data_IF_173121429424
#
_entry.id   IF_173121429424
#
_cell.length_a   1.000
_cell.length_b   1.000
_cell.length_c   1.000
_cell.angle_alpha   90.00
_cell.angle_beta   90.00
_cell.angle_gamma   90.00
#
_symmetry.space_group_name_H-M   'P 1'
#
loop_
_entity.id
_entity.type
_entity.pdbx_description
1 polymer ?
#
# COMPACT_ATOMS: atom_id res chain seq x y z
N UNK A 1 -0.44 23.00 1.10
CA UNK A 1 0.69 22.51 0.89
C UNK A 1 2.10 22.99 1.25
N UNK A 2 3.04 22.46 0.07
CA UNK A 2 4.92 22.95 1.12
C UNK A 2 5.00 23.83 0.62
N UNK A 3 5.93 24.58 0.75
CA UNK A 3 5.73 25.90 0.65
C UNK A 3 6.56 25.92 -0.64
N UNK A 4 7.38 24.89 -1.23
CA UNK A 4 8.13 25.19 -2.74
C UNK A 4 7.23 24.39 -3.61
N UNK A 5 6.34 24.21 -3.28
CA UNK A 5 5.05 23.36 -4.75
C UNK A 5 4.43 24.81 -5.26
N UNK A 6 4.19 24.75 -6.44
CA UNK A 6 2.99 25.40 -7.47
C UNK A 6 2.00 24.72 -7.25
N UNK A 7 1.33 23.61 -7.36
CA UNK A 7 0.23 23.19 -7.09
C UNK A 7 0.12 22.01 -5.87
N UNK A 8 -1.15 21.86 -5.45
CA UNK A 8 -1.75 20.89 -4.83
C UNK A 8 -1.68 20.05 -5.65
N UNK A 9 -0.96 18.48 -4.22
CA UNK A 9 -1.66 17.00 -4.84
C UNK A 9 -2.90 16.80 -5.88
N UNK A 10 -3.35 17.31 -6.22
CA UNK A 10 -5.07 17.40 -6.68
C UNK A 10 -4.57 17.94 -7.81
N UNK A 11 -4.39 19.26 -7.51
CA UNK A 11 -3.98 19.78 -9.10
C UNK A 11 -3.39 19.29 -10.07
N UNK A 12 -2.12 18.66 -9.01
CA UNK A 12 -0.80 17.97 -9.96
C UNK A 12 -1.50 16.86 -10.38
N UNK A 13 -2.03 15.96 -9.99
CA UNK A 13 -2.91 14.77 -10.52
C UNK A 13 -3.45 14.89 -11.44
N UNK A 14 -4.64 16.02 -11.44
CA UNK A 14 -5.77 16.30 -12.75
C UNK A 14 -4.89 16.72 -13.84
N UNK A 15 -3.86 17.31 -13.67
CA UNK A 15 -3.15 17.96 -14.99
C UNK A 15 -2.05 17.24 -15.27
N UNK A 16 -1.57 15.94 -14.85
CA UNK A 16 -1.00 14.53 -15.02
C UNK A 16 -2.43 13.69 -15.93
N UNK A 17 -3.55 13.60 -15.23
CA UNK A 17 -4.60 13.19 -16.05
C UNK A 17 -4.85 13.47 -17.29
N UNK A 18 -4.87 14.71 -17.27
CA UNK A 18 -5.28 15.87 -18.74
C UNK A 18 -4.02 16.05 -19.46
N UNK A 19 -2.82 15.16 -19.21
CA UNK A 19 -1.81 15.75 -20.13
C UNK A 19 -1.25 16.90 -20.41
N UNK A 20 -1.34 17.70 -18.92
CA UNK A 20 -0.93 18.82 -18.93
C UNK A 20 0.50 19.37 -17.67
N UNK A 21 1.45 20.17 -18.65
CA UNK A 21 2.20 20.56 -17.47
C UNK A 21 1.92 20.56 -16.12
N UNK A 22 3.07 20.39 -15.67
CA UNK A 22 2.77 20.55 -13.76
C UNK A 22 4.00 21.01 -13.35
N UNK A 23 4.45 21.77 -11.83
CA UNK A 23 5.51 21.90 -11.58
C UNK A 23 6.24 21.00 -11.14
N UNK A 24 6.09 19.63 -10.87
CA UNK A 24 6.68 18.50 -10.84
C UNK A 24 6.30 16.90 -10.98
N UNK A 25 6.60 16.02 -10.51
CA UNK A 25 6.32 14.63 -11.04
C UNK A 25 5.46 14.55 -9.44
N UNK A 26 4.64 13.53 -8.99
CA UNK A 26 4.32 12.70 -8.01
C UNK A 26 5.15 12.23 -6.73
N UNK A 27 5.54 12.57 -5.54
CA UNK A 27 6.43 12.21 -4.77
C UNK A 27 5.03 11.58 -3.75
N UNK A 28 5.67 10.04 -2.94
CA UNK A 28 4.85 9.63 -2.27
C UNK A 28 6.15 9.43 -0.45
N UNK A 29 5.05 9.37 0.09
CA UNK A 29 6.07 8.49 1.48
C UNK A 29 4.94 7.68 2.17
N UNK A 30 5.64 6.24 1.97
CA UNK A 30 4.90 5.34 2.81
C UNK A 30 5.54 5.28 4.13
N UNK A 31 4.41 5.78 5.15
CA UNK A 31 4.44 5.45 6.87
C UNK A 31 3.48 5.44 7.10
N UNK A 32 2.60 4.65 7.37
CA UNK A 32 1.44 4.35 8.11
C UNK A 32 0.97 4.28 9.19
N UNK A 33 2.59 4.66 9.84
CA UNK A 33 2.82 4.94 11.48
C UNK A 33 3.48 6.11 11.93
N UNK A 34 3.25 6.99 10.74
CA UNK A 34 4.28 8.46 11.14
C UNK A 34 4.38 8.95 12.06
N UNK A 35 3.28 8.99 12.76
CA UNK A 35 2.69 9.83 14.51
C UNK A 35 4.52 8.99 15.39
N UNK A 36 5.00 7.87 15.48
CA UNK A 36 6.30 7.41 15.95
C UNK A 36 7.09 7.49 15.65
N UNK A 37 7.64 8.20 14.04
CA UNK A 37 8.50 9.19 13.36
C UNK A 37 8.36 10.53 14.18
N UNK A 38 7.59 10.57 14.80
CA UNK A 38 7.29 12.48 15.23
C UNK A 38 7.56 11.72 16.77
N UNK A 39 7.90 11.33 17.21
CA UNK A 39 7.88 10.72 18.94
C UNK A 39 6.81 10.12 19.32
N UNK A 40 5.62 10.03 19.33
CA UNK A 40 4.40 9.40 19.79
C UNK A 40 4.56 8.11 19.71
N UNK A 41 3.98 7.57 21.12
CA UNK A 41 3.72 5.83 21.07
C UNK A 41 2.69 5.72 20.39
N UNK A 42 2.47 3.66 19.91
CA UNK A 42 1.60 3.53 19.07
C UNK A 42 0.73 4.02 19.49
N UNK A 43 -0.05 3.73 21.08
CA UNK A 43 -1.01 4.56 21.41
C UNK A 43 -1.99 5.63 21.29
N UNK A 44 -1.01 6.89 21.22
CA UNK A 44 -0.91 8.36 20.69
C UNK A 44 -1.11 8.48 19.01
N UNK A 45 -0.24 7.77 18.50
CA UNK A 45 0.02 7.46 16.87
C UNK A 45 -1.32 6.73 16.46
N UNK A 46 -2.05 5.71 16.83
CA UNK A 46 -2.20 4.70 15.76
C UNK A 46 -3.48 4.41 16.03
N UNK A 47 -3.86 3.98 17.50
CA UNK A 47 -4.94 3.42 17.80
C UNK A 47 -6.65 3.96 17.57
N UNK A 48 -6.61 5.40 17.52
CA UNK A 48 -7.84 6.31 17.56
C UNK A 48 -7.39 6.75 16.02
N UNK A 49 -8.88 6.96 15.72
CA UNK A 49 -8.90 7.48 14.46
C UNK A 49 -8.53 8.90 14.46
N UNK A 50 -8.94 9.71 15.28
CA UNK A 50 -8.40 11.01 15.39
C UNK A 50 -6.94 11.47 15.29
N UNK A 51 -6.07 10.21 16.18
CA UNK A 51 -4.59 10.33 16.12
C UNK A 51 -4.19 9.78 14.77
N UNK A 52 -4.42 8.70 14.09
CA UNK A 52 -4.30 8.22 12.86
C UNK A 52 -4.03 9.72 11.94
N UNK A 53 -5.49 10.58 11.51
CA UNK A 53 -5.55 11.63 10.95
C UNK A 53 -4.79 12.70 10.98
N UNK A 54 -4.27 12.97 12.49
CA UNK A 54 -3.78 14.32 13.04
C UNK A 54 -2.02 14.13 12.80
N UNK A 55 -1.61 12.50 12.69
CA UNK A 55 -0.09 12.51 12.31
C UNK A 55 -0.27 12.18 10.85
N UNK A 56 -1.00 12.09 9.73
CA UNK A 56 -1.20 12.34 8.68
C UNK A 56 -0.86 13.45 8.10
N UNK A 57 -2.08 14.48 8.75
CA UNK A 57 -2.04 15.84 8.55
C UNK A 57 -0.72 16.55 8.69
N UNK A 58 -0.04 16.15 9.60
CA UNK A 58 0.99 16.57 10.40
C UNK A 58 2.18 16.48 9.65
N UNK A 59 2.32 15.22 9.20
CA UNK A 59 3.43 14.78 8.12
C UNK A 59 3.07 15.77 6.91
N UNK A 60 1.93 15.51 6.00
CA UNK A 60 1.44 16.41 4.91
C UNK A 60 1.90 17.95 5.10
N UNK A 61 1.36 18.50 6.22
CA UNK A 61 2.29 19.87 6.28
C UNK A 61 4.09 20.05 6.48
N UNK A 62 4.21 19.23 7.00
CA UNK A 62 5.97 19.16 6.96
C UNK A 62 6.41 19.07 5.79
N UNK A 63 6.34 17.53 5.08
CA UNK A 63 7.08 17.46 3.98
C UNK A 63 6.16 17.55 2.51
N UNK A 64 5.01 17.55 3.07
CA UNK A 64 4.05 17.70 0.83
C UNK A 64 3.98 16.90 0.06
N UNK A 65 4.19 15.05 0.48
CA UNK A 65 3.77 14.15 0.07
C UNK A 65 2.37 14.18 -0.84
N UNK A 66 1.97 13.40 -2.17
CA UNK A 66 1.17 13.58 -3.30
C UNK A 66 -0.12 12.92 -2.63
N UNK A 67 0.00 12.14 -1.32
CA UNK A 67 -1.29 10.83 -0.90
C UNK A 67 -1.16 11.02 0.46
N UNK A 68 -2.03 10.96 0.76
CA UNK A 68 -2.15 10.27 2.40
C UNK A 68 -2.92 8.60 2.14
N UNK A 69 -2.51 8.22 3.17
CA UNK A 69 -2.80 6.67 2.86
C UNK A 69 -2.93 6.26 4.79
N UNK A 70 -4.27 5.73 4.93
CA UNK A 70 -4.81 5.19 6.36
C UNK A 70 -4.40 4.07 6.46
N UNK A 71 -4.23 3.03 7.42
CA UNK A 71 -4.24 1.47 7.25
C UNK A 71 -5.26 1.17 8.15
N UNK A 72 -5.72 0.03 7.84
CA UNK A 72 -6.85 -0.75 8.12
C UNK A 72 -6.87 -1.75 9.46
N UNK A 73 -5.35 -1.87 9.34
CA UNK A 73 -4.01 -2.88 10.26
C UNK A 73 -4.09 -4.41 9.66
N UNK A 74 -3.33 -5.04 9.43
CA UNK A 74 -2.45 -5.96 8.88
C UNK A 74 -3.43 -7.42 9.66
N UNK A 75 -4.04 -7.42 10.59
CA UNK A 75 -4.71 -8.04 11.84
C UNK A 75 -6.15 -7.73 11.94
N UNK A 76 -6.13 -6.42 11.46
CA UNK A 76 -7.69 -6.57 11.23
C UNK A 76 -9.18 -7.40 11.03
N UNK A 77 -8.51 -8.17 9.95
CA UNK A 77 -9.77 -8.86 9.54
C UNK A 77 -9.17 -10.26 10.38
N UNK A 78 -8.40 -10.92 11.28
CA UNK A 78 -8.43 -12.21 11.99
C UNK A 78 -9.51 -11.83 13.38
N UNK A 79 -8.76 -10.61 13.73
CA UNK A 79 -9.76 -9.63 14.86
C UNK A 79 -10.98 -9.48 14.76
N UNK A 80 -11.47 -8.92 13.79
CA UNK A 80 -12.87 -8.97 13.72
C UNK A 80 -13.66 -10.27 13.44
N UNK A 81 -12.58 -11.54 13.23
CA UNK A 81 -12.95 -12.95 13.54
C UNK A 81 -13.24 -13.36 14.91
N UNK A 82 -12.66 -12.66 15.80
CA UNK A 82 -11.91 -13.42 17.07
C UNK A 82 -10.68 -13.51 17.50
N UNK A 83 -9.67 -13.54 16.54
CA UNK A 83 -8.39 -13.71 16.85
C UNK A 83 -7.85 -12.88 17.88
N UNK A 84 -6.97 -13.27 19.11
CA UNK A 84 -6.75 -12.29 19.96
C UNK A 84 -5.11 -11.90 18.92
N UNK A 85 -4.29 -10.50 19.37
CA UNK A 85 -3.45 -10.31 18.47
C UNK A 85 -2.43 -9.58 19.55
N UNK A 86 -1.10 -9.76 19.33
CA UNK A 86 -0.25 -9.05 20.09
C UNK A 86 -0.57 -7.39 19.79
N UNK A 87 -0.15 -6.84 21.08
CA UNK A 87 -0.27 -5.58 21.28
C UNK A 87 1.53 -4.90 21.63
N UNK A 88 2.26 -4.98 20.83
CA UNK A 88 3.71 -4.79 21.57
C UNK A 88 4.31 -3.00 20.59
N UNK A 89 4.53 -2.24 21.96
CA UNK A 89 4.49 -0.71 21.46
C UNK A 89 5.59 -0.65 20.36
N UNK A 90 6.38 -1.56 20.24
CA UNK A 90 7.80 -1.17 19.02
C UNK A 90 7.05 -1.97 17.73
N UNK A 91 6.16 -2.95 18.08
CA UNK A 91 6.02 -3.85 16.60
C UNK A 91 4.76 -3.95 15.86
N UNK A 92 4.62 -4.00 14.72
CA UNK A 92 3.77 -4.28 14.06
C UNK A 92 2.71 -5.67 14.81
N UNK A 93 1.29 -5.52 14.96
CA UNK A 93 0.01 -5.92 15.71
C UNK A 93 0.39 -7.99 15.29
N UNK A 94 0.21 -8.98 15.88
CA UNK A 94 0.15 -10.31 15.03
C UNK A 94 -0.70 -11.10 15.94
N UNK A 95 -1.40 -12.05 15.24
CA UNK A 95 -2.36 -12.76 15.97
C UNK A 95 -1.20 -13.93 16.82
N UNK A 96 -1.92 -14.02 17.74
CA UNK A 96 -1.44 -14.95 18.50
C UNK A 96 -1.58 -16.46 17.96
N UNK A 97 -2.89 -16.73 17.04
CA UNK A 97 -3.58 -17.63 16.73
C UNK A 97 -4.03 -18.13 15.45
N UNK A 98 -3.99 -18.83 14.53
CA UNK A 98 -4.61 -18.40 13.46
C UNK A 98 -6.30 -19.21 13.84
N UNK A 99 -7.42 -18.07 13.28
CA UNK A 99 -9.04 -18.43 13.28
C UNK A 99 -9.38 -19.83 12.56
N UNK A 100 -9.02 -20.74 12.04
CA UNK A 100 -8.83 -21.66 11.21
C UNK A 100 -7.66 -22.84 11.44
N UNK A 101 -7.67 -23.90 11.76
CA UNK A 101 -6.94 -25.07 11.92
C UNK A 101 -7.53 -25.86 10.65
N UNK A 102 -8.11 -25.69 9.87
CA UNK A 102 -8.70 -26.76 8.58
C UNK A 102 -9.70 -26.14 8.09
N UNK A 103 -9.46 -26.47 6.52
CA UNK A 103 -10.61 -25.98 5.79
C UNK A 103 -12.47 -26.59 5.81
N UNK A 104 -12.32 -27.07 6.48
CA UNK A 104 -14.00 -27.55 7.12
C UNK A 104 -14.61 -27.31 7.81
N UNK A 105 -13.33 -25.48 8.62
CA UNK A 105 -14.29 -24.92 9.33
C UNK A 105 -14.41 -23.53 8.85
N UNK A 106 -14.35 -23.24 7.16
CA UNK A 106 -14.75 -22.17 6.36
C UNK A 106 -15.90 -21.76 7.16
N UNK A 107 -16.72 -22.49 6.84
CA UNK A 107 -18.22 -22.36 6.82
C UNK A 107 -18.53 -22.26 7.78
N UNK A 108 -17.95 -22.16 9.09
CA UNK A 108 -18.22 -21.47 10.15
C UNK A 108 -17.86 -19.68 10.42
N UNK A 109 -17.13 -19.56 9.44
CA UNK A 109 -17.14 -18.10 9.42
C UNK A 109 -18.19 -17.39 8.91
N UNK A 110 -18.41 -16.60 9.74
CA UNK A 110 -19.23 -15.57 9.32
C UNK A 110 -19.09 -14.07 8.98
N UNK A 111 -19.18 -13.72 7.59
CA UNK A 111 -18.86 -12.60 6.86
C UNK A 111 -20.11 -10.93 7.49
N UNK A 112 -20.82 -11.49 8.22
CA UNK A 112 -21.36 -10.52 8.75
C UNK A 112 -20.65 -10.11 9.98
N UNK A 113 -19.47 -10.80 10.03
CA UNK A 113 -18.92 -10.08 11.04
C UNK A 113 -17.79 -9.15 10.38
N UNK A 114 -17.29 -9.02 9.09
CA UNK A 114 -16.27 -7.89 8.57
C UNK A 114 -17.12 -7.08 8.28
N UNK A 115 -18.75 -7.30 7.96
CA UNK A 115 -19.00 -5.92 7.41
C UNK A 115 -19.22 -4.47 7.93
N UNK A 116 -19.07 -3.54 7.16
CA UNK A 116 -18.54 -2.25 8.21
C UNK A 116 -19.33 -1.89 9.48
N UNK A 117 -20.47 -2.00 9.55
CA UNK A 117 -21.56 -1.66 10.78
C UNK A 117 -21.11 -2.94 12.04
N UNK A 118 -19.82 -3.87 11.87
CA UNK A 118 -20.00 -4.91 12.64
C UNK A 118 -18.17 -4.85 13.20
N UNK A 119 -17.75 -4.24 12.08
CA UNK A 119 -15.93 -4.13 12.11
C UNK A 119 -15.07 -2.80 12.84
N UNK A 120 -14.74 -2.58 13.93
CA UNK A 120 -14.63 -1.50 14.52
C UNK A 120 -12.73 -0.76 13.87
N UNK A 121 -12.35 -2.10 13.13
CA UNK A 121 -10.90 -1.54 12.36
C UNK A 121 -11.43 -0.50 11.64
N UNK A 122 -12.20 -1.32 10.56
CA UNK A 122 -13.17 -0.59 9.26
C UNK A 122 -13.42 1.04 9.89
N UNK A 123 -14.20 0.76 10.76
CA UNK A 123 -15.10 2.26 10.99
C UNK A 123 -13.75 3.22 11.57
N UNK A 124 -12.83 2.93 12.25
CA UNK A 124 -11.77 3.81 12.50
C UNK A 124 -10.85 3.69 11.68
N UNK A 125 -10.51 3.38 10.73
CA UNK A 125 -9.89 3.59 9.47
C UNK A 125 -10.83 4.68 8.70
N UNK A 126 -12.17 4.27 8.26
CA UNK A 126 -12.36 5.29 7.79
C UNK A 126 -13.31 6.48 8.39
N UNK A 127 -13.35 6.96 9.26
CA UNK A 127 -13.16 7.59 10.36
C UNK A 127 -11.74 8.74 10.30
N UNK A 128 -11.15 8.37 10.11
CA UNK A 128 -9.80 8.76 10.14
C UNK A 128 -9.29 9.18 8.85
N UNK A 129 -10.01 8.85 7.81
CA UNK A 129 -10.06 8.96 6.19
C UNK A 129 -10.88 10.32 6.19
N UNK A 130 -11.83 10.59 6.40
CA UNK A 130 -12.76 11.06 6.97
C UNK A 130 -12.66 12.84 7.48
N UNK A 131 -11.83 12.30 8.25
CA UNK A 131 -10.91 13.28 9.42
C UNK A 131 -10.18 14.30 8.12
N UNK A 132 -9.70 13.69 7.88
CA UNK A 132 -8.10 13.91 6.43
C UNK A 132 -9.24 14.64 5.40
N UNK A 133 -10.18 14.50 4.82
CA UNK A 133 -10.95 14.56 3.70
C UNK A 133 -11.56 16.15 4.32
N UNK A 134 -12.39 16.00 5.64
CA UNK A 134 -12.86 17.27 6.02
C UNK A 134 -11.24 18.52 6.16
N UNK A 135 -10.61 17.78 6.44
CA UNK A 135 -9.57 18.84 6.51
C UNK A 135 -8.67 19.42 4.99
N UNK A 136 -8.19 18.83 4.32
CA UNK A 136 -7.51 18.71 3.30
C UNK A 136 -7.92 18.24 1.95
N UNK A 137 -9.27 17.99 1.95
CA UNK A 137 -9.81 17.50 0.17
C UNK A 137 -9.73 18.58 -0.53
N UNK A 138 -9.70 19.84 -0.37
CA UNK A 138 -9.01 20.25 -1.63
C UNK A 138 -7.79 20.24 -2.12
N UNK A 139 -6.70 19.84 -1.12
CA UNK A 139 -5.50 19.89 -2.06
C UNK A 139 -4.92 18.14 -1.91
N UNK A 140 -5.12 17.30 -1.14
CA UNK A 140 -4.53 15.62 -1.35
C UNK A 140 -6.03 14.81 -1.42
N UNK A 141 -5.59 13.80 -2.17
CA UNK A 141 -6.29 12.35 -1.89
C UNK A 141 -5.36 11.80 -0.61
N UNK A 142 -6.66 11.16 -0.14
CA UNK A 142 -6.51 9.75 1.03
C UNK A 142 -6.69 8.46 0.83
N UNK A 143 -6.43 7.77 0.66
CA UNK A 143 -6.50 6.42 0.60
C UNK A 143 -6.54 5.51 1.44
N UNK A 144 -6.95 3.99 1.66
CA UNK A 144 -6.96 3.44 2.58
C UNK A 144 -5.66 2.08 2.06
N UNK A 145 -5.27 1.23 3.16
CA UNK A 145 -4.09 -0.15 2.64
C UNK A 145 -4.97 -1.01 3.33
N UNK A 146 -5.52 -2.04 2.34
CA UNK A 146 -5.88 -3.28 3.26
C UNK A 146 -5.13 -4.40 2.69
N UNK A 147 -5.32 -5.70 3.05
CA UNK A 147 -4.61 -7.72 2.85
C UNK A 147 -5.05 -7.31 1.99
N UNK A 148 -4.44 -7.82 0.79
CA UNK A 148 -4.93 -8.78 -0.51
C UNK A 148 -5.89 -10.60 0.11
N UNK A 149 -6.59 -10.84 -1.28
CA UNK A 149 -7.21 -12.48 -0.65
C UNK A 149 -6.00 -13.29 -0.53
N UNK A 150 -5.31 -13.67 -0.62
CA UNK A 150 -4.05 -14.73 -0.71
C UNK A 150 -3.39 -14.15 0.59
N UNK A 151 -2.55 -13.36 1.41
CA UNK A 151 -2.59 -13.41 2.47
C UNK A 151 -3.72 -13.08 3.54
N UNK A 152 -5.06 -12.40 3.41
CA UNK A 152 -5.95 -13.02 3.94
C UNK A 152 -5.94 -14.31 4.36
N UNK A 153 -6.31 -14.83 3.32
CA UNK A 153 -6.23 -16.53 3.65
C UNK A 153 -5.18 -16.87 5.04
N UNK A 154 -4.11 -16.44 4.25
CA UNK A 154 -2.92 -17.08 5.14
C UNK A 154 -3.25 -16.15 6.89
N UNK A 155 -3.54 -15.20 6.54
CA UNK A 155 -3.57 -15.00 8.28
C UNK A 155 -4.98 -15.88 8.54
N UNK A 156 -5.93 -15.91 8.25
CA UNK A 156 -7.30 -16.98 8.49
C UNK A 156 -6.58 -18.35 8.88
N UNK A 157 -5.77 -18.53 8.49
CA UNK A 157 -5.46 -20.48 8.33
C UNK A 157 -3.95 -21.00 8.60
N UNK A 158 -2.99 -19.75 8.50
CA UNK A 158 -1.27 -19.49 8.40
C UNK A 158 -0.66 -20.28 7.34
N UNK A 159 0.37 -19.36 6.88
CA UNK A 159 1.02 -19.55 6.42
C UNK A 159 1.70 -20.89 5.84
N UNK A 160 1.69 -21.74 6.73
CA UNK A 160 2.19 -23.19 6.40
C UNK A 160 0.91 -24.31 5.83
N UNK A 161 -0.10 -23.79 6.40
CA UNK A 161 -1.34 -24.71 6.24
C UNK A 161 -1.37 -24.41 4.55
N UNK A 162 -1.74 -23.02 3.95
CA UNK A 162 -2.13 -22.86 2.54
C UNK A 162 -0.82 -23.17 1.78
N UNK A 163 0.53 -23.05 1.97
CA UNK A 163 1.43 -23.36 0.87
C UNK A 163 1.63 -25.07 1.26
N UNK A 164 1.44 -25.36 2.60
CA UNK A 164 1.08 -27.51 1.58
C UNK A 164 -0.14 -27.99 1.23
N UNK A 165 -1.39 -26.83 1.38
CA UNK A 165 -2.49 -27.06 0.47
C UNK A 165 -2.60 -26.88 -1.08
N UNK A 166 -1.64 -26.17 -1.15
CA UNK A 166 -1.41 -26.24 -2.91
C UNK A 166 -1.43 -27.50 -3.64
N UNK A 167 -0.59 -28.20 -2.98
CA UNK A 167 0.00 -29.70 -3.12
C UNK A 167 -1.04 -31.21 -2.57
N UNK A 168 -1.43 -30.50 -1.56
CA UNK A 168 -2.42 -31.80 -0.89
C UNK A 168 -3.85 -32.08 -0.73
N UNK A 169 -4.24 -30.47 -0.65
CA UNK A 169 -5.71 -29.89 -0.75
C UNK A 169 -5.92 -28.90 -1.62
N UNK A 170 -5.98 -28.53 -2.94
CA UNK A 170 -6.38 -27.69 -3.74
C UNK A 170 -7.72 -27.42 -3.96
N UNK A 171 -8.32 -28.16 -3.41
CA UNK A 171 -10.13 -27.67 -3.42
C UNK A 171 -10.30 -27.06 -2.04
N UNK A 172 -9.94 -27.23 -1.24
CA UNK A 172 -9.86 -26.57 -0.23
C UNK A 172 -9.14 -25.05 0.51
N UNK A 173 -7.77 -25.12 -0.49
CA UNK A 173 -7.44 -23.95 -0.57
C UNK A 173 -8.18 -23.16 -1.57
N UNK A 174 -8.66 -23.44 -2.95
CA UNK A 174 -9.28 -22.55 -3.56
C UNK A 174 -10.61 -22.03 -2.84
N UNK A 175 -11.84 -22.87 -2.07
CA UNK A 175 -12.69 -22.36 -1.36
C UNK A 175 -12.29 -21.34 -0.49
N UNK A 176 -11.13 -21.24 0.19
CA UNK A 176 -10.53 -20.29 1.38
C UNK A 176 -10.07 -19.18 0.71
N UNK A 177 -9.23 -19.04 -0.70
CA UNK A 177 -8.95 -17.91 -1.14
C UNK A 177 -10.46 -17.48 -1.71
N UNK A 178 -10.90 -18.00 -1.97
CA UNK A 178 -12.38 -17.53 -2.65
C UNK A 178 -13.05 -16.44 -1.52
N UNK A 179 -13.54 -17.25 -0.43
CA UNK A 179 -13.90 -16.84 0.62
C UNK A 179 -12.68 -15.82 1.09
N UNK A 180 -11.51 -15.91 1.44
CA UNK A 180 -10.82 -14.70 1.30
C UNK A 180 -10.86 -13.60 0.26
N UNK A 181 -11.33 -13.59 -1.07
CA UNK A 181 -11.73 -12.58 -1.49
C UNK A 181 -13.11 -11.82 -1.08
N UNK A 182 -13.71 -12.51 -1.01
CA UNK A 182 -15.45 -12.06 -0.42
C UNK A 182 -14.97 -11.61 0.61
N UNK A 183 -13.98 -11.09 1.85
CA UNK A 183 -13.89 -10.75 2.61
C UNK A 183 -13.36 -9.45 2.55
N UNK A 184 -12.28 -9.18 1.55
CA UNK A 184 -11.84 -8.14 0.93
C UNK A 184 -12.42 -7.27 -0.16
N UNK A 185 -13.09 -8.16 -0.48
CA UNK A 185 -14.71 -7.26 -1.38
C UNK A 185 -15.23 -6.45 -0.13
N UNK A 186 -15.57 -7.10 0.82
CA UNK A 186 -16.32 -6.32 1.62
C UNK A 186 -16.03 -5.26 2.56
N UNK A 187 -14.74 -5.76 3.33
CA UNK A 187 -13.78 -4.54 4.05
C UNK A 187 -13.82 -3.60 3.08
N UNK A 188 -13.87 -3.32 1.23
CA UNK A 188 -13.21 -2.88 0.61
C UNK A 188 -14.58 -1.62 0.23
N UNK A 189 -15.87 -2.01 0.83
CA UNK A 189 -16.89 -1.59 0.02
C UNK A 189 -17.33 -0.29 0.67
N UNK A 190 -17.13 0.29 1.88
CA UNK A 190 -17.26 0.98 1.97
C UNK A 190 -16.57 2.17 1.94
N UNK A 191 -15.15 1.96 1.48
CA UNK A 191 -14.35 2.67 1.31
C UNK A 191 -14.21 3.35 -0.34
N UNK A 192 -14.61 2.34 -1.64
CA UNK A 192 -14.63 2.19 -2.71
C UNK A 192 -16.23 3.09 -3.66
N UNK A 193 -17.04 2.39 -1.91
CA UNK A 193 -18.48 3.62 -2.66
C UNK A 193 -18.31 4.94 -2.11
N UNK A 194 -17.02 5.26 -1.37
CA UNK A 194 -17.09 6.67 -1.35
C UNK A 194 -15.59 7.34 -1.94
N UNK A 195 -15.59 6.68 -3.25
CA UNK A 195 -14.24 7.01 -4.01
C UNK A 195 -12.97 7.02 -3.23
N UNK A 196 -12.81 6.16 -2.10
CA UNK A 196 -11.26 6.31 -1.73
C UNK A 196 -10.68 5.18 -2.16
N UNK A 197 -9.59 5.63 -2.78
CA UNK A 197 -8.53 4.65 -3.38
C UNK A 197 -8.27 3.87 -2.56
N UNK A 198 -7.42 2.28 -3.13
CA UNK A 198 -7.20 1.23 -1.95
C UNK A 198 -6.17 0.76 -2.76
N UNK A 199 -4.79 0.13 -1.89
CA UNK A 199 -3.75 -0.17 -1.57
C UNK A 199 -4.02 -1.95 -0.99
N UNK A 200 -3.64 -2.89 -2.00
CA UNK A 200 -3.54 -3.99 -1.61
C UNK A 200 -1.99 -4.76 -1.25
N UNK A 201 -2.05 -5.22 -0.34
CA UNK A 201 -0.70 -5.23 -0.05
C UNK A 201 -0.61 -7.21 0.35
N UNK A 202 0.30 -7.74 -0.20
CA UNK A 202 0.58 -9.41 -0.35
C UNK A 202 2.07 -9.98 0.11
N UNK A 203 1.97 -9.47 1.86
CA UNK A 203 3.31 -9.92 1.78
C UNK A 203 4.05 -11.50 1.97
N UNK A 204 2.67 -12.03 2.03
CA UNK A 204 2.46 -13.88 1.57
C UNK A 204 3.49 -14.55 0.32
N UNK A 205 2.60 -14.13 -0.40
CA UNK A 205 2.73 -13.79 -1.69
C UNK A 205 4.11 -14.12 -2.51
N UNK A 206 5.13 -13.40 -1.98
CA UNK A 206 6.51 -13.61 -1.91
C UNK A 206 7.00 -14.49 -2.50
N UNK A 207 6.58 -15.88 -1.86
CA UNK A 207 7.14 -17.21 -1.57
C UNK A 207 6.50 -18.11 -2.66
N UNK A 208 5.81 -17.69 -3.70
CA UNK A 208 5.10 -18.20 -5.05
C UNK A 208 5.68 -17.77 -5.83
N UNK A 209 6.34 -19.38 -6.99
CA UNK A 209 5.84 -19.22 -8.48
C UNK A 209 5.75 -18.45 -9.08
N UNK A 210 5.55 -18.47 -9.99
CA UNK A 210 4.72 -17.51 -11.38
C UNK A 210 3.56 -18.36 -12.29
N UNK A 211 3.57 -20.21 -11.93
CA UNK A 211 2.75 -20.65 -11.84
C UNK A 211 1.64 -20.44 -10.84
N UNK A 212 1.80 -20.93 -9.23
CA UNK A 212 1.25 -20.87 -8.22
C UNK A 212 0.41 -19.51 -8.30
N UNK A 213 1.28 -18.25 -8.05
CA UNK A 213 0.68 -17.07 -8.02
C UNK A 213 -1.10 -17.01 -9.32
N UNK A 214 -0.81 -17.18 -10.62
CA UNK A 214 -1.40 -17.82 -11.36
C UNK A 214 -2.66 -18.54 -11.25
N UNK A 215 -2.35 -19.60 -10.73
CA UNK A 215 -3.51 -20.33 -10.21
C UNK A 215 -4.23 -20.05 -8.55
N UNK A 216 -3.32 -19.89 -7.66
CA UNK A 216 -3.78 -19.31 -6.59
C UNK A 216 -3.51 -17.81 -6.07
N UNK A 217 -3.56 -16.76 -6.72
CA UNK A 217 -3.54 -15.21 -6.60
C UNK A 217 -4.56 -14.82 -7.26
N UNK A 218 -4.06 -14.78 -8.50
CA UNK A 218 -4.71 -13.90 -9.63
C UNK A 218 -6.24 -14.06 -10.13
N UNK A 219 -7.46 -15.14 -9.91
CA UNK A 219 -8.51 -15.27 -9.91
C UNK A 219 -8.88 -14.74 -8.91
N UNK A 220 -8.32 -14.86 -7.55
CA UNK A 220 -9.10 -14.11 -6.95
C UNK A 220 -8.92 -12.67 -6.67
N UNK A 221 -7.82 -12.11 -7.02
CA UNK A 221 -7.60 -10.35 -7.45
C UNK A 221 -8.77 -9.82 -8.83
N UNK A 222 -8.57 -10.72 -9.79
CA UNK A 222 -9.54 -10.66 -11.04
C UNK A 222 -11.34 -9.99 -10.11
N UNK A 223 -11.49 -11.18 -9.42
CA UNK A 223 -12.55 -11.31 -8.74
C UNK A 223 -13.12 -10.16 -7.78
N UNK A 224 -12.20 -9.71 -7.07
CA UNK A 224 -12.45 -8.33 -6.19
C UNK A 224 -11.98 -7.15 -7.36
N UNK A 225 -11.14 -7.24 -7.74
CA UNK A 225 -11.02 -6.11 -8.93
C UNK A 225 -12.40 -5.57 -9.84
N UNK A 226 -13.09 -6.64 -10.23
CA UNK A 226 -14.15 -6.80 -11.24
C UNK A 226 -15.57 -5.85 -10.30
N UNK A 227 -15.18 -6.84 -9.12
CA UNK A 227 -16.60 -6.29 -7.80
C UNK A 227 -16.36 -4.73 -8.18
N UNK A 228 -15.07 -4.51 -7.33
CA UNK A 228 -15.10 -2.92 -6.77
C UNK A 228 -15.22 -2.01 -8.10
N UNK A 229 -14.84 -2.71 -9.38
CA UNK A 229 -14.73 -1.78 -10.54
C UNK A 229 -16.47 -1.46 -10.89
N UNK A 230 -17.35 -2.51 -10.35
CA UNK A 230 -18.94 -2.28 -10.44
C UNK A 230 -19.37 -1.53 -9.36
N UNK A 231 -18.90 -0.86 -8.52
CA UNK A 231 -19.18 0.28 -7.35
C UNK A 231 -18.12 1.05 -7.79
N UNK A 232 -17.74 1.81 -8.68
CA UNK A 232 -17.22 2.51 -9.76
C UNK A 232 -15.70 3.05 -8.92
N UNK A 233 -14.95 1.51 -8.52
CA UNK A 233 -13.42 1.59 -8.24
C UNK A 233 -12.66 1.82 -9.82
N UNK A 234 -11.54 2.73 -9.79
CA UNK A 234 -10.89 2.72 -10.59
C UNK A 234 -9.60 1.96 -10.95
N UNK A 235 -9.54 0.53 -10.26
CA UNK A 235 -8.68 -0.17 -9.90
C UNK A 235 -7.45 0.20 -8.42
N UNK A 236 -6.99 -0.58 -8.21
CA UNK A 236 -6.27 -0.58 -6.72
C UNK A 236 -4.69 -0.56 -7.16
N UNK A 237 -3.88 -0.07 -6.13
CA UNK A 237 -2.61 -0.14 -6.11
C UNK A 237 -2.66 -1.66 -5.51
N UNK A 238 -0.91 -1.94 -5.76
CA UNK A 238 -0.98 -3.03 -5.36
C UNK A 238 1.23 -3.15 -4.79
N UNK A 239 1.51 -4.19 -3.83
CA UNK A 239 2.38 -4.17 -3.26
C UNK A 239 2.37 -5.83 -2.77
N UNK A 240 3.83 -6.14 -2.81
CA UNK A 240 4.38 -7.25 -2.12
C UNK A 240 5.71 -6.76 -1.63
N UNK A 241 6.46 -7.48 -0.53
CA UNK A 241 7.63 -7.02 -0.11
C UNK A 241 8.56 -8.10 -0.12
N UNK A 242 9.95 -7.51 -0.73
CA UNK A 242 10.72 -8.25 -1.10
C UNK A 242 11.01 -8.35 -2.89
N UNK A 243 11.77 -9.42 -2.99
CA UNK A 243 12.48 -9.97 -4.65
C UNK A 243 11.18 -10.26 -5.32
N UNK A 244 10.30 -9.74 -5.84
CA UNK A 244 9.44 -10.00 -7.09
C UNK A 244 9.56 -10.65 -8.44
N UNK A 245 11.04 -10.17 -8.60
CA UNK A 245 11.34 -10.01 -10.04
C UNK A 245 10.72 -10.82 -10.84
N UNK A 246 10.99 -11.99 -10.50
CA UNK A 246 9.98 -13.52 -11.09
C UNK A 246 8.75 -13.92 -11.50
N UNK A 247 7.87 -12.57 -10.46
CA UNK A 247 6.46 -12.27 -10.83
C UNK A 247 5.92 -11.23 -11.53
N UNK A 248 6.73 -10.42 -12.12
CA UNK A 248 6.31 -8.94 -12.70
C UNK A 248 5.56 -9.33 -13.61
N UNK A 249 5.52 -9.88 -14.50
CA UNK A 249 4.89 -10.32 -15.50
C UNK A 249 3.34 -10.70 -16.09
N UNK A 250 3.49 -11.02 -14.08
CA UNK A 250 2.16 -12.17 -13.90
C UNK A 250 0.97 -10.45 -13.21
N UNK A 251 1.75 -10.04 -13.28
CA UNK A 251 1.07 -8.64 -12.28
C UNK A 251 -0.20 -7.81 -13.10
N UNK A 252 0.19 -7.52 -14.32
CA UNK A 252 -0.84 -7.08 -15.26
C UNK A 252 -1.89 -7.72 -15.38
N UNK A 253 -2.08 -8.98 -15.55
CA UNK A 253 -3.33 -10.02 -15.14
C UNK A 253 -4.61 -10.00 -14.10
N UNK A 254 -3.95 -9.30 -12.95
CA UNK A 254 -4.94 -9.10 -11.80
C UNK A 254 -6.19 -8.30 -11.79
N UNK A 255 -5.70 -7.11 -13.39
CA UNK A 255 -6.52 -6.19 -13.00
C UNK A 255 -6.60 -4.88 -12.56
N UNK A 256 -5.02 -4.59 -11.92
CA UNK A 256 -4.47 -3.60 -10.89
C UNK A 256 -4.33 -2.23 -11.77
N UNK A 257 -4.49 -1.41 -11.02
CA UNK A 257 -3.79 0.06 -11.72
C UNK A 257 -2.37 0.03 -11.52
N UNK A 258 -1.83 -0.30 -10.75
CA UNK A 258 -0.29 0.44 -10.25
C UNK A 258 0.11 -0.67 -9.49
N UNK A 259 1.51 -1.00 -9.38
CA UNK A 259 2.44 -1.34 -8.85
C UNK A 259 3.89 -0.82 -8.00
N UNK A 260 3.51 -0.82 -6.43
CA UNK A 260 4.49 -0.41 -5.37
C UNK A 260 5.69 -1.71 -5.32
N UNK A 261 7.25 -1.36 -5.92
CA UNK A 261 7.99 -1.61 -6.28
C UNK A 261 9.10 -1.83 -4.97
N UNK A 262 9.09 -3.13 -4.57
CA UNK A 262 10.54 -3.05 -3.41
C UNK A 262 11.47 -2.76 -3.92
N UNK A 263 12.29 -2.03 -2.73
CA UNK A 263 14.05 -2.33 -3.10
C UNK A 263 14.76 -3.05 -3.49
N UNK A 264 14.27 -4.44 -3.24
CA UNK A 264 15.08 -5.55 -3.51
C UNK A 264 14.65 -6.01 -4.98
N UNK A 265 13.76 -5.13 -6.01
CA UNK A 265 14.16 -5.34 -7.23
C UNK A 265 14.75 -4.21 -7.78
N UNK A 266 15.23 -4.72 -9.20
CA UNK A 266 15.78 -3.47 -9.96
C UNK A 266 14.54 -2.83 -10.76
N UNK A 267 14.30 -1.16 -10.10
CA UNK A 267 12.64 -0.83 -11.05
C UNK A 267 12.95 -0.49 -12.42
N UNK A 268 14.18 -0.82 -13.07
CA UNK A 268 14.44 -0.55 -14.29
C UNK A 268 13.27 -1.79 -15.39
N UNK A 269 14.01 -3.04 -14.40
CA UNK A 269 13.31 -4.61 -14.63
C UNK A 269 11.87 -4.34 -14.78
N UNK A 270 11.73 -3.87 -13.62
CA UNK A 270 10.08 -3.50 -13.69
C UNK A 270 9.89 -2.39 -14.56
N UNK A 271 10.08 -1.29 -15.15
CA UNK A 271 9.81 -0.64 -15.75
C UNK A 271 9.84 -1.70 -17.48
N UNK A 272 10.27 -2.14 -17.91
CA UNK A 272 10.93 -2.50 -18.84
C UNK A 272 9.51 -4.19 -18.97
N UNK A 273 9.06 -4.70 -17.87
CA UNK A 273 8.40 -5.93 -18.17
C UNK A 273 6.70 -5.59 -18.13
N UNK A 274 6.81 -4.57 -17.20
CA UNK A 274 5.35 -3.92 -16.95
C UNK A 274 4.70 -2.23 -17.58
N UNK A 275 5.97 -1.88 -17.44
CA UNK A 275 5.43 -0.20 -17.63
C UNK A 275 4.35 0.15 -18.36
N UNK A 276 4.44 -0.56 -19.72
CA UNK A 276 3.51 -0.24 -20.73
C UNK A 276 1.92 -0.66 -20.62
N UNK A 277 1.81 -1.41 -18.97
CA UNK A 277 0.32 -1.54 -18.48
C UNK A 277 0.21 -1.13 -17.04
N UNK A 278 0.95 -0.68 -16.48
CA UNK A 278 0.97 -0.57 -14.94
C UNK A 278 1.95 0.66 -14.64
N UNK A 279 0.96 1.78 -13.82
CA UNK A 279 2.04 2.40 -13.52
C UNK A 279 2.81 2.08 -12.37
N UNK A 280 4.05 2.56 -12.05
CA UNK A 280 4.79 2.46 -11.27
C UNK A 280 4.98 3.42 -10.25
N UNK A 281 5.49 3.05 -8.87
CA UNK A 281 5.47 3.36 -7.99
C UNK A 281 6.96 2.94 -7.14
N UNK A 282 7.54 3.60 -6.19
CA UNK A 282 9.03 3.30 -5.72
C UNK A 282 10.16 3.48 -6.67
N UNK A 283 11.38 3.06 -6.02
CA UNK A 283 11.58 1.86 -4.55
C UNK A 283 12.96 2.23 -3.88
N UNK A 284 12.65 3.59 -3.79
CA UNK A 284 14.39 3.93 -2.83
C UNK A 284 14.19 3.13 -1.94
N UNK A 285 15.37 2.58 -1.19
CA UNK A 285 15.50 1.92 0.12
C UNK A 285 15.17 2.71 1.44
N UNK A 286 13.96 1.59 1.97
CA UNK A 286 13.73 2.59 3.32
C UNK A 286 14.87 2.33 4.73
N UNK A 287 15.69 1.07 4.24
CA UNK A 287 17.11 1.08 5.32
C UNK A 287 17.79 2.43 5.21
N UNK A 288 18.04 2.54 3.69
CA UNK A 288 19.12 3.35 3.10
C UNK A 288 18.12 4.97 3.50
N UNK A 289 16.25 4.92 3.76
CA UNK A 289 16.53 6.38 4.48
C UNK A 289 16.56 6.41 5.65
N UNK A 290 16.37 4.76 6.29
CA UNK A 290 16.83 5.21 7.68
C UNK A 290 18.07 5.56 8.06
N UNK A 291 19.19 4.97 7.68
CA UNK A 291 20.41 4.98 8.21
C UNK A 291 21.18 5.61 7.57
N UNK A 292 21.11 5.75 6.25
CA UNK A 292 22.10 6.90 5.18
C UNK A 292 22.14 8.20 5.82
N UNK A 293 23.32 9.07 5.00
CA UNK A 293 23.72 10.56 5.27
C UNK A 293 22.66 11.29 4.62
N UNK A 294 22.49 12.92 4.57
CA UNK A 294 21.62 13.28 3.40
C UNK A 294 22.10 13.04 1.73
N UNK A 295 23.15 12.73 1.91
CA UNK A 295 23.97 12.99 0.29
C UNK A 295 23.65 11.19 -0.22
N UNK A 296 23.79 10.16 1.08
CA UNK A 296 23.42 8.79 0.26
C UNK A 296 22.18 8.52 0.15
N UNK A 297 21.29 9.38 1.14
CA UNK A 297 19.60 9.36 0.24
C UNK A 297 19.62 9.95 -0.51
N UNK A 298 19.91 11.29 -1.11
CA UNK A 298 20.04 11.94 -2.09
C UNK A 298 20.18 10.93 -3.50
N UNK A 299 21.75 10.45 -3.31
CA UNK A 299 21.93 9.53 -4.26
C UNK A 299 20.91 7.98 -4.77
N UNK A 300 20.49 7.96 -3.76
CA UNK A 300 19.12 6.52 -4.20
C UNK A 300 18.29 7.46 -4.57
N UNK A 301 17.69 8.57 -4.22
CA UNK A 301 16.53 8.94 -4.95
C UNK A 301 16.55 9.49 -6.29
N UNK A 302 18.29 9.58 -6.74
CA UNK A 302 18.55 10.10 -8.14
C UNK A 302 18.74 8.55 -8.59
N UNK A 303 19.43 7.94 -8.45
CA UNK A 303 19.62 6.45 -9.08
C UNK A 303 17.91 5.28 -9.39
N UNK A 304 16.75 6.08 -8.25
CA UNK A 304 15.47 5.65 -8.43
C UNK A 304 15.01 6.21 -9.74
N UNK A 305 14.87 7.27 -9.21
CA UNK A 305 14.61 8.06 -10.18
C UNK A 305 14.12 7.73 -12.01
N UNK A 306 16.04 8.38 -11.90
CA UNK A 306 16.98 8.20 -13.59
C UNK A 306 16.47 6.68 -14.24
N UNK A 307 16.35 5.82 -13.43
CA UNK A 307 15.85 4.88 -13.83
C UNK A 307 14.21 4.34 -14.61
N UNK A 308 13.28 5.09 -14.01
CA UNK A 308 11.84 4.75 -13.93
C UNK A 308 10.79 6.40 -14.30
N UNK A 309 11.45 7.17 -14.55
CA UNK A 309 10.79 8.58 -14.31
C UNK A 309 9.95 8.37 -15.46
N UNK A 310 10.37 8.00 -17.03
CA UNK A 310 9.61 8.01 -17.86
C UNK A 310 8.58 7.08 -18.63
N UNK A 311 8.35 6.17 -17.05
CA UNK A 311 7.56 5.07 -16.91
C UNK A 311 6.52 5.23 -18.50
N UNK A 312 5.60 4.38 -19.03
CA UNK A 312 4.89 5.13 -20.14
C UNK A 312 3.30 5.37 -19.47
N UNK A 313 3.42 4.42 -18.04
CA UNK A 313 1.92 4.61 -17.42
C UNK A 313 1.80 5.54 -15.87
N UNK A 314 2.77 6.19 -15.94
CA UNK A 314 3.55 7.11 -15.15
C UNK A 314 4.11 6.25 -13.82
N UNK A 315 5.04 7.37 -12.86
CA UNK A 315 5.64 6.65 -12.02
C UNK A 315 5.57 7.76 -10.59
N UNK A 316 5.78 7.69 -10.07
CA UNK A 316 5.89 8.26 -8.31
C UNK A 316 7.02 7.78 -7.94
N UNK A 317 7.76 9.01 -7.22
CA UNK A 317 9.24 8.97 -6.96
C UNK A 317 8.19 8.28 -5.09
N UNK A 318 8.85 6.71 -4.58
CA UNK A 318 8.43 6.03 -3.17
C UNK A 318 9.38 5.47 -2.35
N UNK A 319 9.30 5.34 -1.14
CA UNK A 319 10.45 4.31 -0.64
C UNK A 319 10.08 2.82 -1.13
N UNK A 320 10.29 2.06 -0.91
CA UNK A 320 10.48 0.33 -1.85
C UNK A 320 9.52 -0.32 -1.13
N UNK A 321 9.04 0.36 -0.16
CA UNK A 321 7.89 0.03 1.29
C UNK A 321 7.78 1.24 2.40
N UNK A 322 7.36 0.35 3.81
CA UNK A 322 7.38 1.59 5.01
C UNK A 322 8.56 1.87 5.41
N UNK A 323 8.51 3.35 5.49
CA UNK A 323 9.84 4.02 6.17
C UNK A 323 9.58 3.24 7.50
N UNK A 324 10.81 3.01 8.05
CA UNK A 324 10.60 2.36 9.48
C UNK A 324 10.37 3.29 10.50
N UNK A 325 9.82 3.48 11.77
CA UNK A 325 9.32 4.57 12.87
C UNK A 325 10.14 4.72 13.25
N UNK A 326 11.75 4.27 13.32
CA UNK A 326 12.62 4.74 14.41
C UNK A 326 13.48 5.91 13.29
N UNK A 327 12.52 6.08 11.82
CA UNK A 327 13.91 6.91 10.55
C UNK A 327 13.64 8.24 11.01
N UNK A 328 14.57 9.20 11.64
CA UNK A 328 14.38 10.84 11.73
C UNK A 328 14.10 11.12 11.26
N UNK A 329 13.17 12.63 11.62
CA UNK A 329 12.34 13.39 11.12
C UNK A 329 13.39 14.18 10.06
N UNK A 330 14.50 14.27 10.22
CA UNK A 330 15.80 14.91 8.85
C UNK A 330 15.72 14.07 7.66
N UNK A 331 15.87 12.62 8.40
CA UNK A 331 16.27 11.67 7.22
C UNK A 331 14.93 11.98 5.78
N UNK A 332 13.48 12.07 6.75
CA UNK A 332 12.48 12.40 5.79
C UNK A 332 12.71 13.07 4.80
N UNK A 333 12.78 14.63 5.88
CA UNK A 333 13.07 15.67 5.25
C UNK A 333 14.23 15.77 4.12
N UNK A 334 15.23 14.90 4.03
CA UNK A 334 16.18 14.76 2.87
C UNK A 334 15.98 13.85 2.09
N UNK A 335 15.11 13.09 1.67
CA UNK A 335 14.47 12.34 0.68
C UNK A 335 13.28 12.40 0.07
N UNK A 336 12.71 13.78 0.85
CA UNK A 336 11.94 14.62 0.67
C UNK A 336 12.34 15.37 -0.47
N UNK A 337 13.25 15.91 -0.11
CA UNK A 337 14.09 17.49 -0.60
C UNK A 337 14.26 16.73 -1.80
N UNK A 338 15.20 15.47 -1.90
CA UNK A 338 15.93 14.88 -3.18
C UNK A 338 14.52 14.93 -3.90
N UNK A 339 13.87 14.29 -3.50
CA UNK A 339 12.32 13.79 -4.70
C UNK A 339 11.93 15.01 -4.94
N UNK A 340 11.81 16.19 -4.46
CA UNK A 340 11.57 17.13 -5.59
C UNK A 340 12.46 17.65 -6.26
N UNK A 341 13.94 18.14 -5.80
CA UNK A 341 15.07 18.37 -6.70
C UNK A 341 14.49 17.58 -8.19
N UNK A 342 14.64 15.75 -7.95
CA UNK A 342 14.49 14.87 -9.03
C UNK A 342 12.72 15.38 -9.97
N UNK A 343 12.01 15.13 -9.37
CA UNK A 343 10.86 15.39 -9.89
C UNK A 343 10.02 16.68 -10.63
N UNK A 344 10.90 17.88 -10.10
CA UNK A 344 10.74 18.95 -11.15
C UNK A 344 10.82 18.89 -12.12
N UNK A 345 9.19 19.86 -12.79
CA UNK A 345 8.94 19.92 -14.48
C UNK A 345 9.14 21.05 -14.92
N UNK A 346 9.49 20.81 -16.17
CA UNK A 346 10.17 19.91 -17.26
C UNK A 346 11.12 18.74 -16.71
N UNK A 347 11.06 17.50 -16.62
CA UNK A 347 11.69 16.39 -16.28
C UNK A 347 13.33 16.59 -17.47
N UNK A 348 14.06 16.75 -16.61
CA UNK A 348 15.69 16.77 -17.35
C UNK A 348 16.80 15.91 -16.58
N UNK A 349 17.62 15.65 -17.57
CA UNK A 349 18.98 15.45 -16.66
C UNK A 349 19.37 16.01 -15.89
N UNK A 350 19.68 17.61 -16.09
CA UNK A 350 20.26 18.19 -15.22
C UNK A 350 19.61 18.50 -13.51
N UNK A 351 18.16 18.02 -13.93
CA UNK A 351 17.66 18.11 -12.51
C UNK A 351 17.98 17.02 -11.22
N UNK A 352 19.23 16.47 -11.87
CA UNK A 352 19.79 14.88 -10.74
C UNK A 352 21.37 14.93 -11.41
N UNK A 353 21.89 15.72 -12.20
CA UNK A 353 23.29 15.77 -12.57
C UNK A 353 24.45 16.64 -11.75
#
# INVERSE_FOLDING_TARGET
MHKDDQMTPKERAFALFAGKPVDRMPIKLFSPYIGMNFGASYQDAFVEAKSRAHWLIESYKRFGQDGLSVNYRIDGIPVAFGAESTYDPLGIPMIKENILKDFSEIDQLDLEKIRFENDPNAQTAFEAVQIIQDALNDEIFTGVGLMGPFTTAANLAGVEIILKSMRKDKEGLHKLLDFAADITIEVGRKFVENQIGIGLAEPTASLLSPKQFREFVIPYYVKVMDKWKEWGSRGSGFHICGDTTKLLETFPEMGIRGVSIDSAVDIAVAKDLVGDKLSIMGNVSPIEILRGTPESIEQAVIDCFRKCWDNPRGFTIAPGCDVPVQTSLENIDAYMSAARKCAKYPVQPSNWE
#
